data_IF_736894203955
#
_entry.id   IF_736894203955
#
_cell.length_a   1.000
_cell.length_b   1.000
_cell.length_c   1.000
_cell.angle_alpha   90.00
_cell.angle_beta   90.00
_cell.angle_gamma   90.00
#
_symmetry.space_group_name_H-M   'P 1'
#
loop_
_entity.id
_entity.type
_entity.pdbx_description
1 polymer ?
#
# COMPACT_ATOMS: atom_id res chain seq x y z
N UNK A 1 -12.98 6.33 -18.32
CA UNK A 1 -13.05 4.87 -19.26
C UNK A 1 -12.16 4.16 -17.80
N UNK A 2 -12.59 2.82 -17.37
CA UNK A 2 -11.98 1.59 -16.55
C UNK A 2 -11.87 0.99 -17.99
N UNK A 3 -10.10 0.82 -17.48
CA UNK A 3 -9.20 -0.21 -18.79
C UNK A 3 -9.70 -1.44 -18.06
N UNK A 4 -10.71 -2.24 -18.15
CA UNK A 4 -11.07 -3.02 -17.58
C UNK A 4 -10.18 -3.55 -16.70
N UNK A 5 -10.90 -4.92 -16.17
CA UNK A 5 -10.52 -5.65 -14.95
C UNK A 5 -9.52 -5.58 -14.56
N UNK A 6 -8.59 -5.03 -13.51
CA UNK A 6 -7.21 -5.53 -12.91
C UNK A 6 -6.73 -7.17 -12.85
N UNK A 7 -5.52 -6.83 -14.08
CA UNK A 7 -4.84 -8.12 -14.13
C UNK A 7 -4.20 -8.76 -13.28
N UNK A 8 -3.14 -9.60 -12.94
CA UNK A 8 -2.45 -10.37 -11.76
C UNK A 8 -1.23 -9.04 -12.13
N UNK A 9 -0.45 -9.13 -13.45
CA UNK A 9 0.45 -8.73 -13.35
C UNK A 9 0.30 -7.11 -13.02
N UNK A 10 -0.62 -6.30 -13.50
CA UNK A 10 -1.13 -5.20 -12.64
C UNK A 10 -1.19 -5.06 -11.20
N UNK A 11 -1.29 -6.61 -10.55
CA UNK A 11 -1.64 -6.66 -8.80
C UNK A 11 0.16 -6.26 -8.64
N UNK A 12 0.25 -7.24 -9.20
CA UNK A 12 1.82 -7.71 -8.85
C UNK A 12 2.66 -6.79 -8.41
N UNK A 13 2.65 -5.65 -9.98
CA UNK A 13 3.70 -4.57 -9.95
C UNK A 13 3.03 -3.19 -8.72
N UNK A 14 1.88 -2.82 -8.60
CA UNK A 14 1.50 -2.06 -7.60
C UNK A 14 1.51 -2.79 -6.70
N UNK A 15 1.53 -3.57 -6.19
CA UNK A 15 2.02 -4.06 -4.71
C UNK A 15 3.80 -4.66 -4.46
N UNK A 16 4.52 -4.69 -5.40
CA UNK A 16 5.72 -4.46 -5.34
C UNK A 16 6.17 -3.02 -4.79
N UNK A 17 5.84 -2.10 -5.85
CA UNK A 17 5.73 -0.50 -5.54
C UNK A 17 5.30 0.28 -3.95
N UNK A 18 4.23 -0.49 -3.54
CA UNK A 18 3.31 -0.49 -2.35
C UNK A 18 4.57 -1.11 -1.22
N UNK A 19 5.21 -2.33 -1.47
CA UNK A 19 6.30 -2.64 -0.37
C UNK A 19 7.51 -2.09 -0.73
N UNK A 20 8.06 -1.66 -1.51
CA UNK A 20 9.23 -0.45 -1.58
C UNK A 20 8.83 0.22 -0.75
N UNK A 21 7.67 1.31 -0.69
CA UNK A 21 7.41 2.19 -0.40
C UNK A 21 7.18 2.02 1.89
N UNK A 22 6.83 1.13 2.06
CA UNK A 22 6.25 0.45 3.21
C UNK A 22 7.79 0.37 4.01
N UNK A 23 8.62 -0.23 3.01
CA UNK A 23 10.52 -0.31 3.51
C UNK A 23 10.72 0.62 3.26
N UNK A 24 10.66 1.92 3.11
CA UNK A 24 11.12 3.32 3.02
C UNK A 24 10.47 3.54 4.56
N UNK A 25 9.38 3.87 4.89
CA UNK A 25 8.21 4.03 5.68
C UNK A 25 8.80 3.79 7.06
N UNK A 26 8.61 2.10 6.78
CA UNK A 26 9.40 1.46 8.41
C UNK A 26 10.86 1.54 8.61
N UNK A 27 11.75 2.09 7.81
CA UNK A 27 13.05 2.55 7.73
C UNK A 27 13.25 3.99 8.22
N UNK A 28 11.95 4.88 8.49
CA UNK A 28 12.08 6.25 8.39
C UNK A 28 12.91 6.98 7.14
N UNK A 29 12.78 6.17 6.07
CA UNK A 29 13.51 7.01 4.90
C UNK A 29 12.17 7.66 4.14
N UNK A 30 12.38 8.95 3.80
CA UNK A 30 11.48 9.80 2.90
C UNK A 30 11.17 9.19 1.81
N UNK A 31 9.92 9.13 1.04
CA UNK A 31 9.67 8.67 0.12
C UNK A 31 8.13 9.41 0.04
N UNK A 32 7.74 9.62 -1.64
CA UNK A 32 6.88 10.49 -2.17
C UNK A 32 5.76 9.48 -3.06
N UNK A 33 4.60 9.87 -2.34
CA UNK A 33 3.54 8.41 -3.11
C UNK A 33 3.37 9.13 -4.16
N UNK A 34 3.01 10.17 -4.71
CA UNK A 34 2.79 10.42 -5.95
C UNK A 34 4.55 10.74 -6.76
N UNK A 35 5.32 10.55 -6.30
CA UNK A 35 6.29 10.20 -7.45
C UNK A 35 6.60 8.22 -7.57
N UNK A 36 6.10 7.60 -6.75
CA UNK A 36 6.12 6.40 -7.13
C UNK A 36 5.12 5.78 -7.99
N UNK A 37 3.65 6.45 -7.62
CA UNK A 37 2.60 6.53 -8.47
C UNK A 37 3.05 6.92 -10.28
N UNK A 38 3.65 8.09 -9.99
CA UNK A 38 3.73 8.71 -11.25
C UNK A 38 4.85 7.69 -12.44
N UNK A 39 5.47 7.26 -11.65
CA UNK A 39 6.45 6.30 -12.49
C UNK A 39 6.48 5.10 -12.14
N UNK A 40 5.29 4.05 -11.55
CA UNK A 40 4.65 3.12 -11.51
C UNK A 40 3.18 3.13 -13.15
N UNK A 41 2.93 4.49 -13.42
CA UNK A 41 1.03 4.49 -13.35
C UNK A 41 1.69 3.69 -15.47
N UNK A 42 2.59 4.31 -16.12
CA UNK A 42 3.61 3.62 -17.21
C UNK A 42 3.03 2.73 -17.29
N UNK A 43 3.59 1.35 -16.59
CA UNK A 43 3.57 0.33 -16.44
C UNK A 43 1.65 -0.67 -16.39
N UNK A 44 1.28 0.55 -15.83
CA UNK A 44 -0.05 -0.55 -15.72
C UNK A 44 -1.49 0.01 -16.38
N UNK A 45 -1.47 -0.55 -17.79
CA UNK A 45 -2.03 -0.29 -18.87
C UNK A 45 -3.04 0.97 -19.17
N UNK A 46 -2.28 2.22 -19.11
CA UNK A 46 -3.08 3.38 -18.89
C UNK A 46 -3.98 3.41 -17.97
N UNK A 47 -3.96 3.17 -17.00
CA UNK A 47 -4.64 3.34 -15.42
C UNK A 47 -4.47 5.12 -15.30
N UNK A 48 -5.87 5.43 -14.46
CA UNK A 48 -5.30 6.90 -13.79
C UNK A 48 -4.99 7.07 -12.77
N UNK A 49 -4.15 7.84 -12.47
CA UNK A 49 -4.04 8.53 -11.02
C UNK A 49 -4.62 8.10 -9.91
N UNK A 50 -5.71 8.33 -10.14
CA UNK A 50 -6.80 7.95 -9.07
C UNK A 50 -6.85 6.62 -8.75
N UNK A 51 -6.96 5.51 -10.01
CA UNK A 51 -7.07 3.89 -9.92
C UNK A 51 -5.91 3.60 -9.54
N UNK A 52 -4.73 4.41 -9.66
CA UNK A 52 -3.70 3.98 -8.86
C UNK A 52 -3.63 4.40 -7.19
N UNK A 53 -4.21 5.42 -7.35
CA UNK A 53 -4.22 5.59 -5.36
C UNK A 53 -5.30 4.86 -4.72
N UNK A 54 -6.47 4.74 -5.02
CA UNK A 54 -7.68 3.91 -4.91
C UNK A 54 -7.30 2.19 -4.42
N UNK A 55 -5.97 1.95 -5.70
CA UNK A 55 -5.62 0.60 -5.69
C UNK A 55 -4.71 0.43 -4.11
N UNK A 56 -4.05 1.50 -3.98
CA UNK A 56 -2.90 1.56 -2.94
C UNK A 56 -4.19 1.71 -1.75
N UNK A 57 -5.26 2.62 -1.28
CA UNK A 57 -5.86 2.08 -0.35
C UNK A 57 -6.75 0.99 -0.49
N UNK A 58 -6.11 0.05 -1.47
CA UNK A 58 -7.35 -1.28 -0.99
C UNK A 58 -5.95 -2.28 -0.76
N UNK A 59 -4.70 -1.75 -1.31
CA UNK A 59 -3.50 -2.91 -0.51
C UNK A 59 -3.56 -2.67 1.37
N UNK A 60 -3.78 -1.26 1.14
CA UNK A 60 -3.77 -0.97 2.76
C UNK A 60 -4.94 -1.89 3.60
N UNK A 61 -5.89 -2.13 2.98
CA UNK A 61 -7.40 -2.65 3.30
C UNK A 61 -6.99 -4.40 4.02
N UNK A 62 -6.32 -4.76 2.34
CA UNK A 62 -5.96 -5.90 2.85
C UNK A 62 -4.60 -6.52 3.72
N UNK A 63 -3.37 -5.62 3.97
CA UNK A 63 -2.71 -5.53 4.63
C UNK A 63 -3.39 -5.94 6.24
N UNK A 64 -4.39 -4.51 6.66
CA UNK A 64 -5.14 -4.73 7.34
C UNK A 64 -5.69 -5.75 7.85
N UNK A 65 -6.42 -6.47 7.06
CA UNK A 65 -7.11 -7.65 7.04
C UNK A 65 -6.53 -8.97 7.68
N UNK A 66 -4.68 -8.94 6.88
CA UNK A 66 -3.79 -9.86 7.18
C UNK A 66 -3.28 -9.78 8.42
N UNK A 67 -3.99 -8.87 9.69
CA UNK A 67 -2.52 -7.96 10.63
C UNK A 67 -1.45 -7.44 10.50
N UNK A 68 -1.14 -7.26 9.27
CA UNK A 68 0.28 -6.48 8.99
C UNK A 68 0.35 -5.00 9.33
N UNK A 69 1.46 -4.58 9.14
CA UNK A 69 1.56 -3.09 8.89
C UNK A 69 1.22 -2.68 7.24
N UNK A 70 1.08 -1.13 7.32
CA UNK A 70 0.59 -1.08 6.13
C UNK A 70 0.82 0.96 6.15
N UNK A 71 1.27 1.56 4.82
CA UNK A 71 1.60 2.96 4.90
C UNK A 71 0.53 3.80 5.58
N UNK A 72 0.77 4.39 6.31
CA UNK A 72 -0.40 5.87 7.30
C UNK A 72 -0.77 6.58 5.79
N UNK A 73 -2.01 7.21 6.16
CA UNK A 73 -2.62 8.55 5.71
C UNK A 73 -3.35 7.54 3.79
N UNK A 74 -3.49 6.33 3.43
CA UNK A 74 -4.09 5.82 2.60
C UNK A 74 -4.96 5.32 3.35
N UNK A 75 -6.25 5.90 3.22
CA UNK A 75 -7.69 5.18 3.65
C UNK A 75 -7.89 3.82 3.27
N UNK A 76 -8.41 3.30 3.86
CA UNK A 76 -8.83 1.85 3.81
C UNK A 76 -9.71 1.32 2.92
N UNK A 77 -9.43 1.07 1.51
CA UNK A 77 -10.93 1.02 0.78
C UNK A 77 -10.87 -0.61 1.00
N UNK A 78 -12.07 -1.47 1.45
CA UNK A 78 -12.29 -2.82 1.44
C UNK A 78 -12.92 -3.55 -0.23
N UNK A 79 -13.46 -2.48 -0.97
CA UNK A 79 -13.73 -2.96 -2.26
C UNK A 79 -12.56 -3.27 -3.38
N UNK A 80 -12.38 -4.72 -2.86
CA UNK A 80 -11.00 -5.20 -3.95
C UNK A 80 -11.64 -6.24 -4.31
N UNK A 81 -10.78 -7.01 -5.24
CA UNK A 81 -10.70 -8.20 -6.28
C UNK A 81 -9.91 -9.31 -5.32
N UNK A 82 -10.03 -10.88 -5.08
CA UNK A 82 -9.56 -11.54 -4.36
C UNK A 82 -8.23 -11.77 -4.86
N UNK A 83 -8.19 -11.85 -6.62
CA UNK A 83 -6.86 -11.67 -6.89
C UNK A 83 -5.89 -10.48 -6.85
N UNK A 84 -6.34 -9.40 -5.50
CA UNK A 84 -4.90 -8.47 -4.98
C UNK A 84 -4.79 -9.24 -3.68
N UNK A 85 -5.80 -10.09 -2.90
CA UNK A 85 -5.29 -10.63 -1.46
C UNK A 85 -4.22 -12.09 -1.97
N UNK A 86 -4.35 -11.55 -3.23
CA UNK A 86 -3.07 -13.24 -3.66
C UNK A 86 -1.92 -12.58 -3.88
N UNK A 87 -2.00 -11.68 -4.91
CA UNK A 87 -0.64 -10.77 -4.90
C UNK A 87 0.36 -9.91 -3.67
N UNK A 88 -0.91 -10.09 -2.78
CA UNK A 88 -0.33 -9.20 -1.31
C UNK A 88 0.42 -10.56 -1.08
N UNK A 89 -0.61 -11.76 -0.63
CA UNK A 89 0.49 -12.66 -0.18
C UNK A 89 1.30 -13.45 -0.37
N UNK A 90 1.29 -13.59 -2.30
CA UNK A 90 2.61 -13.83 -2.81
C UNK A 90 3.27 -12.44 -2.60
N UNK A 91 3.56 -11.71 -2.48
CA UNK A 91 4.69 -10.45 -2.18
C UNK A 91 5.12 -10.66 -0.75
N UNK A 92 4.32 -11.03 0.27
CA UNK A 92 4.51 -11.54 2.13
C UNK A 92 5.56 -12.28 1.73
N UNK A 93 5.34 -13.63 0.79
CA UNK A 93 5.77 -15.11 0.97
C UNK A 93 7.32 -15.20 0.58
N UNK A 94 7.63 -14.01 -0.61
CA UNK A 94 8.50 -14.04 -1.34
C UNK A 94 9.27 -13.08 -0.37
N UNK A 95 9.15 -12.34 0.70
CA UNK A 95 9.75 -11.43 1.50
C UNK A 95 9.07 -11.73 3.32
N UNK A 96 10.50 -12.91 3.37
CA UNK A 96 10.22 -13.77 4.68
C UNK A 96 10.30 -12.26 6.34
N UNK A 97 11.33 -11.56 5.87
CA UNK A 97 11.48 -10.34 6.70
C UNK A 97 9.68 -9.73 7.23
N UNK A 98 9.37 -9.34 6.35
CA UNK A 98 8.08 -9.11 6.28
C UNK A 98 6.72 -9.77 6.84
N UNK A 99 6.68 -10.92 6.86
CA UNK A 99 5.75 -11.97 7.00
C UNK A 99 5.71 -12.22 8.66
N UNK A 100 6.46 -11.37 9.61
CA UNK A 100 6.17 -10.99 10.75
C UNK A 100 7.10 -10.70 11.79
N UNK A 101 6.98 -9.29 10.82
CA UNK A 101 7.37 -7.78 12.00
C UNK A 101 6.59 -7.68 13.30
N UNK A 102 6.97 -7.87 14.40
CA UNK A 102 6.11 -7.46 15.50
C UNK A 102 5.43 -5.90 15.40
N UNK A 103 3.96 -6.20 15.24
CA UNK A 103 3.53 -5.03 15.32
C UNK A 103 3.59 -4.56 16.59
N UNK A 104 4.31 -3.54 16.52
CA UNK A 104 4.81 -2.68 17.85
C UNK A 104 5.60 -1.60 17.62
N UNK A 105 6.39 -1.59 16.05
CA UNK A 105 7.64 -0.33 16.13
C UNK A 105 7.01 0.40 15.24
N UNK A 106 5.89 0.52 14.69
CA UNK A 106 4.78 1.09 13.90
C UNK A 106 3.97 1.89 14.53
N UNK A 107 3.74 1.90 16.31
CA UNK A 107 3.72 3.39 16.83
C UNK A 107 4.64 4.18 17.11
N UNK A 108 5.13 4.64 16.09
CA UNK A 108 5.21 6.09 16.36
C UNK A 108 4.07 6.58 17.15
N UNK A 109 4.42 6.77 18.14
CA UNK A 109 4.03 7.21 19.22
C UNK A 109 3.60 9.03 18.71
N UNK A 110 2.31 9.13 18.24
CA UNK A 110 2.21 10.54 17.68
C UNK A 110 1.69 11.07 18.75
N UNK A 111 2.18 12.31 19.32
CA UNK A 111 1.91 12.72 20.70
C UNK A 111 0.49 13.37 20.68
N UNK A 112 -0.48 12.98 20.71
CA UNK A 112 -1.53 13.64 21.00
C UNK A 112 -1.64 15.20 21.20
N UNK A 113 -1.07 15.97 19.89
CA UNK A 113 -1.17 17.85 20.00
C UNK A 113 -2.43 17.57 20.08
N UNK A 114 -3.33 17.35 21.41
CA UNK A 114 -4.28 18.80 21.27
C UNK A 114 -4.46 20.13 20.50
N UNK A 115 -4.77 19.87 19.48
CA UNK A 115 -5.14 21.48 18.95
C UNK A 115 -6.44 22.14 19.92
N UNK A 116 -6.00 22.88 20.69
CA UNK A 116 -6.72 23.83 21.56
C UNK A 116 -6.99 24.67 20.33
N UNK A 117 -8.56 24.85 20.11
CA UNK A 117 -8.88 26.18 19.38
C UNK A 117 -8.97 27.08 20.68
N UNK A 118 -8.22 27.73 20.27
CA UNK A 118 -8.71 29.58 21.31
C UNK A 118 -9.55 30.04 20.07
#
# INVERSE_FOLDING_TARGET
MSNGPWTDEENDLIVADYFAMLADDISGRRYSKAEHRRVLLPLLHDRSEGAGEFKHQNISAVLKGLGEAWIPGYKRAFNFQMTLVDAVARRLALNPAWARAPTGAAIRRWPLREAAQV
#
